data_IF_916865132566
#
_entry.id   IF_916865132566
#
_cell.length_a   1.000
_cell.length_b   1.000
_cell.length_c   1.000
_cell.angle_alpha   90.00
_cell.angle_beta   90.00
_cell.angle_gamma   90.00
#
_symmetry.space_group_name_H-M   'P 1'
#
loop_
_entity.id
_entity.type
_entity.pdbx_description
1 polymer ?
#
# COMPACT_ATOMS: atom_id res chain seq x y z
N UNK A 1 -0.88 2.47 62.32
CA UNK A 1 -1.65 1.12 62.85
C UNK A 1 -2.73 1.78 62.96
N UNK A 2 -3.96 0.43 63.16
CA UNK A 2 -4.75 0.08 62.69
C UNK A 2 -5.87 0.35 61.62
N UNK A 3 -6.15 0.07 60.47
CA UNK A 3 -6.81 -1.53 60.26
C UNK A 3 -8.53 -1.84 60.67
N UNK A 4 -9.19 -1.84 59.51
CA UNK A 4 -10.61 -2.70 59.76
C UNK A 4 -10.67 -3.08 58.08
N UNK A 5 -10.54 -3.44 57.14
CA UNK A 5 -11.28 -4.75 56.75
C UNK A 5 -12.56 -4.68 56.45
N UNK A 6 -13.50 -4.94 55.52
CA UNK A 6 -14.29 -5.07 54.88
C UNK A 6 -14.61 -6.09 54.18
N UNK A 7 -15.73 -7.28 54.07
CA UNK A 7 -15.70 -8.02 54.44
C UNK A 7 -16.97 -8.58 53.02
N UNK A 8 -16.38 -9.65 52.06
CA UNK A 8 -16.94 -10.72 51.37
C UNK A 8 -18.89 -10.63 51.46
N UNK A 9 -19.36 -10.78 49.75
CA UNK A 9 -20.70 -11.38 49.91
C UNK A 9 -20.02 -11.98 48.50
N UNK A 10 -19.80 -12.97 48.02
CA UNK A 10 -20.53 -14.48 47.80
C UNK A 10 -21.83 -14.80 47.55
N UNK A 11 -21.85 -15.17 45.95
CA UNK A 11 -22.69 -16.17 45.71
C UNK A 11 -22.36 -16.80 44.16
N UNK A 12 -21.70 -18.25 44.13
CA UNK A 12 -22.30 -19.16 43.69
C UNK A 12 -22.42 -19.21 42.03
N UNK A 13 -22.69 -19.91 41.33
CA UNK A 13 -22.39 -21.59 40.94
C UNK A 13 -21.57 -21.59 39.55
N UNK A 14 -21.11 -23.13 39.70
CA UNK A 14 -20.37 -24.11 40.04
C UNK A 14 -19.91 -25.16 39.17
N UNK A 15 -18.89 -25.94 39.71
CA UNK A 15 -18.82 -27.64 39.71
C UNK A 15 -18.54 -27.91 38.19
N UNK A 16 -17.30 -28.62 37.84
CA UNK A 16 -16.98 -30.15 38.87
C UNK A 16 -15.58 -29.88 38.31
N UNK A 17 -14.94 -30.71 39.56
CA UNK A 17 -13.62 -31.49 40.09
C UNK A 17 -13.84 -33.23 39.40
N UNK A 18 -13.02 -33.58 38.79
CA UNK A 18 -12.90 -34.93 39.45
C UNK A 18 -11.82 -35.32 39.76
N UNK A 19 -11.16 -35.23 40.56
CA UNK A 19 -10.34 -35.95 41.55
C UNK A 19 -10.19 -37.42 41.03
N UNK A 20 -8.78 -38.40 40.85
CA UNK A 20 -9.01 -39.54 41.01
C UNK A 20 -8.39 -40.00 43.00
N UNK A 21 -9.45 -41.15 43.11
CA UNK A 21 -9.59 -41.63 44.04
C UNK A 21 -8.34 -42.68 43.74
N UNK A 22 -7.05 -42.91 44.34
CA UNK A 22 -6.23 -43.52 45.09
C UNK A 22 -7.17 -44.85 46.07
N UNK A 23 -6.93 -45.98 45.39
CA UNK A 23 -7.51 -47.16 46.47
C UNK A 23 -6.17 -48.41 45.97
N UNK A 24 -5.01 -48.58 47.06
CA UNK A 24 -4.02 -49.24 47.33
C UNK A 24 -4.96 -50.69 47.57
N UNK A 25 -4.93 -51.94 46.30
CA UNK A 25 -4.82 -53.39 47.34
C UNK A 25 -3.63 -53.92 46.62
N UNK A 26 -2.86 -54.52 47.47
CA UNK A 26 -1.85 -54.98 47.11
C UNK A 26 -2.15 -56.50 46.53
N UNK A 27 -1.83 -57.03 45.63
CA UNK A 27 -1.48 -58.61 45.35
C UNK A 27 0.17 -58.95 44.57
N UNK A 28 1.02 -58.92 45.26
CA UNK A 28 2.18 -60.25 44.60
C UNK A 28 3.47 -59.89 43.48
N UNK A 29 4.60 -58.96 43.57
CA UNK A 29 5.33 -58.94 42.85
C UNK A 29 5.20 -60.61 41.70
N UNK A 30 5.50 -59.84 40.33
CA UNK A 30 6.53 -60.37 39.55
C UNK A 30 6.91 -59.48 38.22
N UNK A 31 8.27 -59.89 38.31
CA UNK A 31 9.21 -59.15 37.58
C UNK A 31 9.40 -57.94 37.10
N UNK A 32 10.30 -57.15 37.42
CA UNK A 32 10.41 -55.47 37.61
C UNK A 32 11.15 -55.47 35.60
N UNK A 33 10.40 -55.62 35.17
CA UNK A 33 10.53 -54.50 33.83
C UNK A 33 10.08 -53.30 33.75
N UNK A 34 10.77 -52.47 33.65
CA UNK A 34 10.72 -50.97 33.60
C UNK A 34 9.52 -50.85 32.82
N UNK A 35 8.75 -50.46 33.21
CA UNK A 35 7.01 -49.71 32.07
C UNK A 35 7.76 -48.46 31.23
N UNK A 36 8.19 -48.95 30.43
CA UNK A 36 8.70 -47.25 29.52
C UNK A 36 7.35 -46.93 29.17
N UNK A 37 6.47 -45.98 29.09
CA UNK A 37 5.24 -45.29 28.92
C UNK A 37 5.62 -45.15 27.29
N UNK A 38 4.35 -46.10 26.35
CA UNK A 38 4.44 -45.80 25.26
C UNK A 38 4.78 -44.47 24.43
N UNK A 39 5.70 -44.62 23.76
CA UNK A 39 5.53 -43.51 22.96
C UNK A 39 4.13 -43.08 22.51
N UNK A 40 3.73 -41.97 22.22
CA UNK A 40 2.35 -41.74 21.56
C UNK A 40 2.65 -41.84 19.93
N UNK A 41 1.56 -42.51 19.47
CA UNK A 41 1.91 -43.44 17.79
C UNK A 41 1.92 -42.03 17.33
N UNK A 42 2.91 -41.69 16.42
CA UNK A 42 2.77 -40.69 15.37
C UNK A 42 1.61 -40.57 14.37
N UNK A 43 1.14 -39.09 14.54
CA UNK A 43 -0.38 -39.61 14.01
C UNK A 43 -0.05 -39.47 12.31
N UNK A 44 -1.01 -39.96 11.29
CA UNK A 44 -1.26 -39.86 10.26
C UNK A 44 -0.49 -38.28 9.53
N UNK A 45 0.20 -38.20 8.12
CA UNK A 45 0.13 -36.88 7.46
C UNK A 45 1.42 -36.48 7.02
N UNK A 46 1.74 -35.63 6.55
CA UNK A 46 3.51 -35.02 5.95
C UNK A 46 4.15 -34.40 6.73
N UNK A 47 5.53 -34.71 6.46
CA UNK A 47 6.30 -34.05 7.64
C UNK A 47 7.40 -34.03 7.17
N UNK A 48 8.24 -33.18 7.75
CA UNK A 48 9.27 -32.52 7.41
C UNK A 48 10.48 -33.49 8.03
N UNK A 49 11.71 -33.89 7.98
CA UNK A 49 13.05 -34.80 9.07
C UNK A 49 14.02 -34.73 8.32
N UNK A 50 14.54 -34.34 9.44
CA UNK A 50 16.58 -34.67 8.62
C UNK A 50 17.33 -33.56 9.46
N UNK A 51 18.66 -34.44 9.22
CA UNK A 51 20.17 -33.75 10.25
C UNK A 51 19.89 -32.23 10.14
N UNK A 52 19.34 -31.59 8.85
CA UNK A 52 19.77 -30.11 8.65
C UNK A 52 18.37 -29.25 9.17
N UNK A 53 17.50 -29.89 9.75
CA UNK A 53 16.48 -28.91 9.92
C UNK A 53 16.36 -29.48 11.92
N UNK A 54 15.28 -28.66 12.48
CA UNK A 54 15.40 -29.51 13.38
C UNK A 54 14.32 -30.28 14.15
N UNK A 55 13.89 -31.42 13.17
CA UNK A 55 13.24 -32.52 13.50
C UNK A 55 13.99 -33.46 12.74
N UNK A 56 14.47 -34.70 13.73
CA UNK A 56 15.37 -35.63 13.41
C UNK A 56 14.37 -37.06 12.94
N UNK A 57 13.46 -36.38 13.01
CA UNK A 57 12.24 -38.09 13.36
C UNK A 57 11.11 -37.19 12.68
N UNK A 58 9.86 -38.03 12.97
CA UNK A 58 8.66 -38.40 13.18
C UNK A 58 7.88 -37.72 13.79
N UNK A 59 7.68 -36.51 14.01
CA UNK A 59 7.27 -35.69 15.22
C UNK A 59 6.40 -34.23 15.26
N UNK A 60 5.26 -33.95 15.73
CA UNK A 60 4.15 -33.21 15.69
C UNK A 60 4.85 -31.63 14.93
N UNK A 61 5.83 -31.55 15.77
CA UNK A 61 6.47 -29.87 14.93
C UNK A 61 7.00 -30.07 13.62
N UNK A 62 7.47 -31.41 12.87
CA UNK A 62 7.79 -31.49 11.90
C UNK A 62 6.40 -31.75 10.82
N UNK A 63 5.41 -31.80 11.27
CA UNK A 63 3.88 -31.83 10.11
C UNK A 63 3.74 -30.63 9.44
N UNK A 64 3.57 -30.54 8.27
CA UNK A 64 2.83 -29.74 7.33
C UNK A 64 1.48 -29.49 7.43
N UNK A 65 1.59 -27.97 6.91
CA UNK A 65 -0.06 -27.93 6.61
C UNK A 65 -0.52 -27.65 5.76
N UNK A 66 -2.05 -28.35 5.27
CA UNK A 66 -2.69 -28.14 4.06
C UNK A 66 -2.17 -27.02 3.38
N UNK A 67 -1.99 -26.75 1.71
CA UNK A 67 -1.50 -25.90 1.09
C UNK A 67 -3.00 -25.39 0.53
N UNK A 68 -2.67 -23.83 0.30
CA UNK A 68 -3.67 -22.75 -0.61
C UNK A 68 -3.16 -22.47 -1.95
N UNK A 69 -4.09 -22.95 -3.41
CA UNK A 69 -3.24 -22.54 -4.30
C UNK A 69 -3.82 -21.19 -4.39
N UNK A 70 -2.97 -20.25 -4.75
CA UNK A 70 -3.39 -18.59 -4.66
C UNK A 70 -3.32 -18.13 -5.93
N UNK A 71 -3.45 -19.04 -6.83
CA UNK A 71 -4.32 -18.94 -8.27
C UNK A 71 -5.54 -18.67 -8.09
N UNK A 72 -6.04 -19.89 -7.34
CA UNK A 72 -7.73 -19.76 -7.00
C UNK A 72 -8.18 -19.83 -5.84
N UNK A 73 -7.14 -19.44 -4.75
CA UNK A 73 -7.56 -19.25 -3.63
C UNK A 73 -8.16 -19.80 -2.58
N UNK A 74 -8.03 -21.24 -3.31
CA UNK A 74 -8.66 -22.71 -2.49
C UNK A 74 -7.55 -23.66 -1.67
N UNK A 75 -8.44 -24.58 -1.09
CA UNK A 75 -7.36 -25.75 -0.39
C UNK A 75 -7.05 -26.33 -1.67
N UNK A 76 -6.00 -27.01 -2.02
CA UNK A 76 -5.18 -27.90 -2.87
C UNK A 76 -5.18 -29.10 -2.64
N UNK A 77 -5.44 -30.15 -3.20
CA UNK A 77 -5.10 -31.53 -2.19
C UNK A 77 -4.53 -31.51 -3.14
N UNK A 78 -3.32 -32.76 -1.46
CA UNK A 78 -1.82 -32.87 -2.24
C UNK A 78 -0.83 -32.20 -2.18
N UNK A 79 -1.19 -30.32 -1.54
CA UNK A 79 -0.02 -29.43 -2.01
C UNK A 79 -0.04 -29.60 0.09
N UNK A 80 1.40 -29.17 0.43
CA UNK A 80 1.48 -28.90 1.85
C UNK A 80 2.75 -27.71 1.77
N UNK A 81 2.77 -26.71 2.56
CA UNK A 81 3.59 -25.98 3.00
C UNK A 81 3.71 -25.81 4.22
N UNK A 82 5.11 -25.40 4.87
CA UNK A 82 5.75 -25.04 5.71
C UNK A 82 7.17 -24.48 6.07
N UNK A 83 6.70 -23.45 7.23
CA UNK A 83 8.85 -22.21 7.04
C UNK A 83 9.08 -23.09 7.60
N UNK A 84 10.33 -23.67 7.82
CA UNK A 84 11.40 -24.72 8.05
C UNK A 84 12.81 -23.86 8.27
N UNK A 85 13.20 -23.90 9.11
CA UNK A 85 14.80 -23.83 9.50
C UNK A 85 15.83 -24.55 8.85
N UNK A 86 16.88 -24.53 8.57
CA UNK A 86 17.57 -25.35 7.77
C UNK A 86 19.35 -24.83 7.37
N UNK A 87 19.63 -25.77 8.70
CA UNK A 87 21.32 -25.61 8.18
C UNK A 87 21.93 -26.49 7.04
N UNK A 88 22.91 -26.07 6.55
CA UNK A 88 23.86 -26.35 5.36
C UNK A 88 25.07 -27.63 5.93
N UNK A 89 24.90 -27.27 7.31
CA UNK A 89 25.97 -28.32 8.03
C UNK A 89 25.51 -30.04 8.16
N UNK A 90 23.79 -30.11 8.07
CA UNK A 90 23.42 -30.95 7.54
C UNK A 90 23.38 -31.91 6.89
N UNK A 91 23.13 -33.28 6.50
CA UNK A 91 23.25 -34.06 5.13
C UNK A 91 21.70 -33.96 4.57
N UNK A 92 20.89 -32.56 4.46
CA UNK A 92 19.91 -32.45 4.13
C UNK A 92 18.63 -32.83 5.34
N UNK A 93 17.29 -33.11 4.16
CA UNK A 93 16.24 -32.98 4.79
C UNK A 93 15.56 -33.79 4.00
N UNK A 94 14.29 -34.75 4.41
CA UNK A 94 12.91 -35.05 3.60
C UNK A 94 11.86 -34.90 4.28
N UNK A 95 10.84 -35.33 2.99
CA UNK A 95 9.44 -35.58 3.66
C UNK A 95 9.13 -36.62 3.37
N UNK A 96 8.11 -37.27 4.88
CA UNK A 96 8.06 -38.41 4.80
C UNK A 96 6.00 -38.28 4.69
N UNK A 97 5.58 -38.69 3.83
CA UNK A 97 3.99 -38.93 4.26
C UNK A 97 3.64 -40.58 5.17
N UNK A 98 3.18 -40.51 6.27
CA UNK A 98 2.66 -41.46 6.96
C UNK A 98 1.09 -42.01 6.61
N UNK A 99 0.87 -42.83 6.73
CA UNK A 99 -0.51 -43.65 6.26
C UNK A 99 -0.51 -44.74 7.18
N UNK A 100 -1.01 -44.94 8.39
CA UNK A 100 -1.31 -46.03 8.97
C UNK A 100 0.30 -46.32 9.36
N UNK A 101 0.53 -47.82 9.09
CA UNK A 101 1.85 -48.57 8.51
C UNK A 101 2.42 -48.13 7.67
N UNK A 102 2.61 -47.20 6.48
CA UNK A 102 3.19 -47.11 5.28
C UNK A 102 3.94 -45.84 5.71
N UNK A 103 4.92 -45.81 5.20
CA UNK A 103 6.09 -44.10 5.29
C UNK A 103 6.33 -44.31 3.61
N UNK A 104 6.33 -43.16 3.01
CA UNK A 104 7.13 -42.82 1.73
C UNK A 104 7.71 -41.61 1.59
N UNK A 105 8.89 -41.87 1.77
CA UNK A 105 9.43 -40.35 1.42
C UNK A 105 9.88 -40.01 0.28
N UNK A 106 10.03 -38.51 0.25
CA UNK A 106 10.30 -38.17 -1.24
C UNK A 106 11.57 -36.96 -0.68
N UNK A 107 12.21 -37.13 -1.98
CA UNK A 107 13.65 -36.18 -1.69
C UNK A 107 13.34 -35.53 -3.71
N UNK A 108 14.40 -34.71 -3.97
CA UNK A 108 13.85 -33.84 -4.73
C UNK A 108 14.78 -35.04 -6.27
N UNK A 109 14.00 -35.00 -7.10
CA UNK A 109 14.38 -35.82 -8.15
C UNK A 109 15.21 -34.85 -9.47
N UNK A 110 14.43 -33.29 -9.38
CA UNK A 110 15.10 -32.45 -10.32
C UNK A 110 15.31 -31.33 -9.16
N UNK A 111 16.27 -30.40 -9.42
CA UNK A 111 16.46 -29.24 -8.25
C UNK A 111 17.31 -28.00 -9.31
N UNK A 112 16.53 -27.20 -9.69
CA UNK A 112 16.83 -25.78 -10.54
C UNK A 112 16.75 -24.46 -9.59
N UNK A 113 17.64 -23.63 -9.31
CA UNK A 113 17.92 -22.18 -8.54
C UNK A 113 17.72 -21.20 -9.14
N UNK A 114 16.86 -20.23 -8.80
CA UNK A 114 16.79 -18.90 -9.92
C UNK A 114 17.78 -18.43 -8.99
N UNK A 115 17.85 -17.01 -9.54
CA UNK A 115 18.46 -15.98 -8.68
C UNK A 115 18.27 -15.31 -7.80
N UNK A 116 17.03 -15.58 -7.34
CA UNK A 116 16.92 -15.01 -5.78
C UNK A 116 16.57 -16.09 -4.88
N UNK A 117 17.29 -17.30 -5.39
CA UNK A 117 17.66 -18.41 -4.68
C UNK A 117 16.84 -19.20 -4.37
N UNK A 118 15.39 -19.31 -5.29
CA UNK A 118 14.60 -19.65 -5.56
C UNK A 118 14.91 -21.19 -5.91
N UNK A 119 14.63 -22.43 -4.87
CA UNK A 119 14.68 -23.66 -5.28
C UNK A 119 13.90 -24.16 -6.03
N UNK A 120 13.26 -25.02 -7.43
CA UNK A 120 12.52 -25.45 -7.78
C UNK A 120 12.80 -26.70 -8.65
N UNK A 121 11.68 -28.23 -8.59
CA UNK A 121 11.90 -29.11 -9.21
C UNK A 121 10.65 -29.96 -9.07
N UNK A 122 11.22 -31.35 -9.68
CA UNK A 122 9.97 -32.49 -9.48
C UNK A 122 10.60 -33.82 -7.84
N UNK A 123 9.46 -34.20 -7.49
CA UNK A 123 9.59 -34.78 -6.33
C UNK A 123 9.99 -36.40 -7.44
N UNK A 124 11.32 -36.93 -5.84
CA UNK A 124 11.56 -38.39 -6.02
C UNK A 124 11.72 -38.98 -5.02
N UNK A 125 11.78 -40.11 -4.77
CA UNK A 125 12.08 -41.31 -4.00
C UNK A 125 13.56 -41.40 -3.17
N UNK A 126 14.11 -40.57 -3.68
CA UNK A 126 15.90 -40.55 -3.18
C UNK A 126 16.27 -39.60 -3.04
N UNK A 127 17.50 -39.54 -2.70
CA UNK A 127 18.38 -38.22 -2.15
C UNK A 127 17.54 -37.62 -1.04
N UNK A 128 17.94 -36.10 -0.64
CA UNK A 128 17.90 -35.47 0.31
C UNK A 128 17.90 -34.07 -0.27
N UNK A 129 16.77 -32.72 0.04
CA UNK A 129 16.61 -31.51 -0.22
C UNK A 129 17.68 -30.97 0.93
N UNK A 130 18.38 -30.07 0.06
CA UNK A 130 19.36 -29.09 0.22
C UNK A 130 19.22 -27.76 0.45
N UNK A 131 19.32 -26.79 0.94
CA UNK A 131 19.56 -25.24 0.39
C UNK A 131 20.73 -25.00 0.54
N UNK A 132 21.54 -23.56 -0.27
CA UNK A 132 22.58 -23.22 -0.74
C UNK A 132 23.27 -22.53 0.60
N UNK A 133 22.36 -21.83 1.64
CA UNK A 133 23.05 -21.16 2.71
C UNK A 133 22.14 -21.64 4.12
N UNK A 134 22.41 -21.76 5.61
CA UNK A 134 21.68 -21.24 6.51
C UNK A 134 20.87 -20.31 6.65
N UNK A 135 19.63 -20.80 6.79
CA UNK A 135 18.22 -19.83 7.07
C UNK A 135 16.86 -20.38 6.88
N UNK A 136 16.06 -19.47 7.28
CA UNK A 136 14.76 -19.98 7.28
C UNK A 136 14.16 -20.04 5.89
N UNK A 137 13.26 -20.97 5.75
CA UNK A 137 12.85 -21.02 4.05
C UNK A 137 11.29 -21.46 4.25
N UNK A 138 10.57 -20.82 3.33
CA UNK A 138 9.45 -21.52 2.89
C UNK A 138 9.20 -22.52 1.99
N UNK A 139 8.70 -23.73 2.32
CA UNK A 139 8.79 -25.03 1.92
C UNK A 139 7.43 -25.23 1.57
N UNK A 140 7.34 -25.61 0.03
CA UNK A 140 6.13 -25.89 -0.54
C UNK A 140 6.39 -27.00 -1.35
N UNK A 141 5.20 -28.48 -1.07
CA UNK A 141 5.63 -29.83 -2.17
C UNK A 141 4.03 -29.71 -2.49
N UNK A 142 3.63 -30.37 -3.83
CA UNK A 142 2.54 -30.62 -4.35
C UNK A 142 2.81 -31.82 -4.88
N UNK A 143 2.46 -33.27 -4.12
CA UNK A 143 2.60 -34.24 -4.11
C UNK A 143 1.43 -34.88 -5.38
N UNK A 144 0.32 -34.09 -5.87
CA UNK A 144 -0.62 -34.83 -6.75
C UNK A 144 -0.15 -33.77 -8.26
N UNK A 145 1.40 -32.86 -8.34
CA UNK A 145 1.53 -32.26 -9.69
C UNK A 145 3.25 -32.72 -9.57
N UNK A 146 3.53 -33.70 -8.56
CA UNK A 146 5.11 -34.04 -7.94
C UNK A 146 6.37 -33.10 -8.35
N UNK A 147 5.71 -32.03 -7.85
CA UNK A 147 7.07 -30.54 -7.91
C UNK A 147 6.71 -30.42 -6.56
N UNK A 148 7.68 -29.16 -6.03
CA UNK A 148 8.35 -28.68 -4.66
C UNK A 148 8.97 -27.33 -5.71
N UNK A 149 8.81 -26.01 -3.99
CA UNK A 149 9.54 -25.24 -4.26
C UNK A 149 10.19 -24.41 -2.86
N UNK A 150 11.46 -24.30 -3.00
CA UNK A 150 11.94 -23.76 -1.26
C UNK A 150 12.03 -22.38 -1.63
N UNK A 151 11.57 -21.52 -1.08
CA UNK A 151 12.05 -19.64 -0.85
C UNK A 151 12.72 -19.38 -0.02
N UNK A 152 13.76 -18.85 -0.05
CA UNK A 152 14.39 -18.47 1.31
C UNK A 152 13.56 -17.05 1.80
N UNK A 153 13.18 -17.04 3.36
CA UNK A 153 12.66 -16.19 4.02
C UNK A 153 13.40 -15.46 5.10
N UNK A 154 14.41 -15.10 4.48
CA UNK A 154 15.48 -14.48 5.32
C UNK A 154 15.36 -12.89 4.73
N UNK A 155 14.75 -12.39 4.05
CA UNK A 155 14.06 -10.90 3.91
C UNK A 155 12.72 -10.64 3.87
N UNK A 156 12.69 -9.50 4.34
CA UNK A 156 11.07 -9.30 4.59
C UNK A 156 11.23 -7.66 4.28
N UNK A 157 9.84 -7.32 3.73
CA UNK A 157 9.66 -5.67 3.54
C UNK A 157 8.22 -5.51 4.22
N UNK A 158 8.03 -4.77 4.79
CA UNK A 158 6.48 -3.67 5.08
C UNK A 158 6.06 -2.53 3.79
N UNK A 159 4.77 -2.63 3.15
CA UNK A 159 4.81 -2.08 2.17
C UNK A 159 3.49 -1.72 2.27
N UNK A 160 2.59 -0.39 1.97
CA UNK A 160 1.61 -0.18 1.07
C UNK A 160 1.09 1.06 1.85
N UNK A 161 0.04 1.72 1.63
CA UNK A 161 -0.20 3.47 1.97
C UNK A 161 0.13 4.36 3.21
N UNK A 162 0.42 3.29 4.35
CA UNK A 162 0.86 3.32 5.40
C UNK A 162 1.79 3.93 5.72
N UNK A 163 3.06 3.12 4.83
CA UNK A 163 4.67 3.22 4.76
C UNK A 163 4.57 4.09 3.38
N UNK A 164 3.68 4.74 2.62
CA UNK A 164 4.05 5.09 1.38
C UNK A 164 3.37 5.26 0.45
N UNK A 165 3.89 3.35 -0.35
CA UNK A 165 2.99 3.43 -1.90
C UNK A 165 2.17 1.90 -1.40
N UNK A 166 2.48 1.07 -2.59
CA UNK A 166 2.68 -0.38 -3.05
C UNK A 166 3.70 -0.41 -3.99
N UNK A 167 4.32 0.51 -4.45
CA UNK A 167 5.68 0.55 -5.29
C UNK A 167 6.61 0.27 -4.83
N UNK A 168 7.29 0.48 -3.63
CA UNK A 168 8.35 -0.07 -2.95
C UNK A 168 8.75 -0.48 -1.65
N UNK A 169 9.54 -1.68 -1.23
CA UNK A 169 9.44 -2.23 -0.02
C UNK A 169 10.59 -0.95 1.03
N UNK A 170 9.75 -0.84 2.28
CA UNK A 170 10.84 -0.63 3.15
C UNK A 170 11.11 -1.77 4.16
N UNK A 171 12.50 -2.35 3.84
CA UNK A 171 13.19 -3.69 4.23
C UNK A 171 13.37 -3.57 6.06
N UNK A 172 12.94 -4.57 6.31
CA UNK A 172 13.07 -4.72 7.80
C UNK A 172 14.39 -5.75 8.17
N UNK A 173 15.31 -4.92 8.46
CA UNK A 173 16.76 -5.74 8.60
C UNK A 173 16.82 -6.73 9.57
N UNK A 174 17.72 -7.64 9.20
CA UNK A 174 17.28 -9.12 9.26
C UNK A 174 18.52 -9.39 10.59
N UNK A 175 17.68 -10.17 11.53
CA UNK A 175 18.75 -10.25 12.65
C UNK A 175 19.45 -11.85 12.42
N UNK A 176 19.99 -12.04 13.86
CA UNK A 176 20.30 -13.48 13.99
C UNK A 176 19.65 -13.75 13.99
N UNK A 177 20.21 -15.59 12.82
CA UNK A 177 19.76 -16.46 12.44
C UNK A 177 20.14 -17.81 13.37
N UNK A 178 19.20 -18.66 14.26
CA UNK A 178 19.49 -19.72 14.69
C UNK A 178 18.50 -21.08 14.40
N UNK A 179 18.81 -22.24 14.83
CA UNK A 179 17.95 -23.43 13.70
C UNK A 179 16.69 -23.03 14.68
N UNK A 180 16.21 -22.15 15.86
CA UNK A 180 14.73 -22.06 16.58
C UNK A 180 14.23 -21.15 16.48
N UNK A 181 15.07 -20.04 15.98
CA UNK A 181 14.32 -18.56 15.77
C UNK A 181 15.26 -17.62 14.89
N UNK A 182 14.25 -16.36 14.17
CA UNK A 182 15.21 -15.45 13.74
C UNK A 182 14.11 -14.22 13.51
N UNK A 183 14.67 -13.09 13.89
CA UNK A 183 14.36 -11.81 14.08
C UNK A 183 14.53 -10.83 12.72
N UNK A 184 13.96 -10.05 12.54
CA UNK A 184 13.97 -9.39 11.68
C UNK A 184 13.12 -7.63 12.30
N UNK A 185 14.01 -6.76 12.59
CA UNK A 185 13.86 -5.25 12.93
C UNK A 185 14.09 -4.13 12.48
N UNK A 186 13.40 -3.12 12.08
CA UNK A 186 13.82 -1.60 11.51
C UNK A 186 12.73 -0.74 12.56
N UNK A 187 13.58 0.22 12.80
CA UNK A 187 13.30 1.39 13.27
C UNK A 187 12.82 2.47 12.51
N UNK A 188 12.17 3.62 13.64
CA UNK A 188 12.11 4.66 12.81
C UNK A 188 11.51 4.95 11.09
N UNK A 189 10.31 3.85 11.31
CA UNK A 189 9.06 3.63 10.03
C UNK A 189 7.99 4.52 10.43
N UNK A 190 8.19 5.77 9.53
CA UNK A 190 6.39 6.34 9.24
C UNK A 190 5.99 6.03 8.96
N UNK A 191 4.39 5.55 9.92
CA UNK A 191 3.12 5.12 9.48
C UNK A 191 2.19 6.00 10.02
N UNK A 192 1.22 6.21 8.32
CA UNK A 192 0.42 6.73 8.49
C UNK A 192 -1.01 5.73 8.22
N UNK A 193 -2.52 6.67 8.30
CA UNK A 193 -3.41 5.94 8.40
C UNK A 193 -3.55 4.83 6.70
N UNK A 194 -4.16 4.07 6.83
CA UNK A 194 -4.13 3.16 5.66
C UNK A 194 -4.08 1.73 5.47
N UNK A 195 -3.77 0.94 4.76
CA UNK A 195 -3.22 -0.02 4.39
C UNK A 195 -2.05 -0.39 4.46
N UNK A 196 -1.51 -1.51 4.98
CA UNK A 196 -0.05 -2.57 4.70
C UNK A 196 0.12 -3.94 4.77
N UNK A 197 0.82 -4.12 3.98
CA UNK A 197 1.25 -5.90 4.35
C UNK A 197 2.98 -5.66 4.56
N UNK A 198 2.80 -7.32 5.20
CA UNK A 198 4.50 -8.18 4.93
C UNK A 198 4.89 -8.66 3.98
N UNK A 199 6.01 -8.16 3.22
CA UNK A 199 6.32 -9.44 1.75
C UNK A 199 7.73 -9.82 1.79
N UNK A 200 7.92 -11.14 1.89
CA UNK A 200 9.11 -11.96 1.93
C UNK A 200 9.55 -11.37 0.59
N UNK A 201 10.72 -11.38 0.31
CA UNK A 201 11.83 -11.61 -0.83
C UNK A 201 11.19 -10.51 -1.84
N UNK A 202 10.77 -9.70 -1.70
CA UNK A 202 9.77 -8.44 -2.54
C UNK A 202 8.79 -9.09 -3.40
N UNK A 203 8.01 -10.17 -3.19
CA UNK A 203 7.32 -10.59 -4.31
C UNK A 203 6.19 -11.07 -3.21
N UNK A 204 4.90 -10.71 -3.62
CA UNK A 204 3.65 -11.37 -3.24
C UNK A 204 3.27 -12.88 -3.39
N UNK A 205 4.33 -13.90 -4.36
CA UNK A 205 3.88 -15.69 -4.64
C UNK A 205 5.33 -15.47 -5.64
N UNK A 206 5.59 -17.10 -4.93
CA UNK A 206 6.24 -17.85 -5.90
C UNK A 206 4.81 -18.43 -6.83
N UNK A 207 5.50 -18.34 -8.20
CA UNK A 207 4.09 -19.08 -9.16
C UNK A 207 4.91 -20.35 -10.00
N UNK A 208 4.02 -21.60 -9.79
CA UNK A 208 4.75 -22.69 -10.79
C UNK A 208 3.57 -22.84 -11.64
N UNK A 209 4.11 -23.82 -12.46
CA UNK A 209 3.21 -23.80 -13.75
C UNK A 209 1.32 -23.78 -13.74
N UNK A 210 1.23 -24.13 -12.56
CA UNK A 210 -0.35 -24.57 -12.40
C UNK A 210 -0.84 -24.45 -10.95
N UNK A 211 0.09 -23.93 -9.89
CA UNK A 211 -0.49 -23.35 -8.74
C UNK A 211 0.87 -21.94 -8.52
N UNK A 212 0.36 -21.12 -7.14
CA UNK A 212 0.76 -20.32 -6.63
C UNK A 212 0.96 -20.56 -4.93
N UNK A 213 1.95 -19.87 -4.46
CA UNK A 213 1.90 -20.06 -2.77
C UNK A 213 2.27 -18.16 -2.51
N UNK A 214 1.16 -17.69 -2.00
CA UNK A 214 1.61 -16.30 -1.37
C UNK A 214 3.09 -16.07 -0.35
N UNK A 215 3.93 -15.59 -0.55
CA UNK A 215 5.16 -14.84 0.15
C UNK A 215 4.97 -14.17 0.82
N UNK A 216 3.26 -13.24 1.11
CA UNK A 216 3.35 -12.01 1.71
C UNK A 216 2.33 -12.51 3.10
N UNK A 217 2.39 -11.76 4.42
CA UNK A 217 1.18 -11.43 4.97
C UNK A 217 0.14 -10.40 5.07
N UNK A 218 -0.98 -10.95 5.85
CA UNK A 218 -2.00 -9.88 5.56
C UNK A 218 -3.05 -10.23 7.11
N UNK A 219 -4.11 -9.71 7.39
CA UNK A 219 -5.23 -9.87 8.11
C UNK A 219 -5.54 -8.44 8.70
N UNK A 220 -5.24 -8.86 10.48
CA UNK A 220 -5.70 -7.79 11.14
C UNK A 220 -4.94 -7.52 12.77
N UNK A 221 -4.98 -6.09 12.78
CA UNK A 221 -4.07 -5.56 13.55
C UNK A 221 -4.56 -5.42 14.88
N UNK A 222 -3.71 -5.42 16.04
CA UNK A 222 -4.71 -6.08 16.97
C UNK A 222 -3.85 -5.24 18.50
N UNK A 223 -4.40 -4.75 19.44
CA UNK A 223 -3.76 -4.33 20.67
C UNK A 223 -3.76 -3.00 20.78
N UNK A 224 -3.19 -2.32 21.31
CA UNK A 224 -3.00 -0.92 21.95
C UNK A 224 -1.75 -0.26 22.02
N UNK A 225 -1.75 0.95 21.67
CA UNK A 225 -0.46 1.92 21.69
C UNK A 225 0.28 1.64 22.93
N UNK A 226 1.14 1.76 23.16
CA UNK A 226 2.70 2.14 22.32
C UNK A 226 2.81 0.44 21.03
N UNK A 227 1.92 -0.49 21.85
CA UNK A 227 2.43 -2.13 21.12
C UNK A 227 1.16 -2.63 20.64
N UNK A 228 1.16 -2.55 19.35
CA UNK A 228 0.31 -3.13 18.42
C UNK A 228 0.77 -4.42 17.97
N UNK A 229 -0.03 -5.76 17.21
CA UNK A 229 0.25 -6.93 16.76
C UNK A 229 -0.36 -6.97 15.52
N UNK A 230 0.14 -8.22 14.84
CA UNK A 230 -0.68 -8.36 13.25
C UNK A 230 -0.74 -9.56 13.76
N UNK A 231 -2.23 -10.25 13.00
CA UNK A 231 -2.31 -11.59 12.39
C UNK A 231 -0.78 -12.20 11.35
N UNK A 232 -0.67 -13.21 11.08
CA UNK A 232 0.27 -13.50 10.29
C UNK A 232 -0.23 -14.35 9.48
N UNK A 233 -1.43 -14.01 8.92
CA UNK A 233 -1.94 -14.82 7.71
C UNK A 233 -1.45 -14.40 6.32
N UNK A 234 -0.99 -15.96 5.55
CA UNK A 234 -0.66 -15.73 4.28
C UNK A 234 -1.41 -15.38 3.66
N UNK A 235 -1.33 -14.57 2.62
CA UNK A 235 -2.01 -13.83 1.89
C UNK A 235 -3.43 -13.36 1.85
N UNK A 236 -3.43 -12.96 3.38
CA UNK A 236 -4.63 -12.44 3.71
C UNK A 236 -5.13 -10.93 3.47
N UNK A 237 -5.99 -10.57 3.77
CA UNK A 237 -6.49 -9.02 3.74
C UNK A 237 -5.20 -7.99 4.06
N UNK A 238 -5.09 -6.97 3.57
CA UNK A 238 -4.31 -5.63 4.36
C UNK A 238 -5.05 -5.59 5.22
N UNK A 239 -3.76 -5.14 6.31
CA UNK A 239 -3.82 -5.11 8.00
C UNK A 239 -4.00 -3.09 7.71
N UNK A 240 -5.05 -2.49 8.46
CA UNK A 240 -5.02 -1.25 8.34
C UNK A 240 -4.90 -0.53 9.71
N UNK A 241 -3.80 0.23 9.44
CA UNK A 241 -3.66 1.21 10.75
C UNK A 241 -5.05 2.36 10.53
N UNK A 242 -5.12 2.59 11.77
CA UNK A 242 -6.02 3.52 12.02
C UNK A 242 -5.40 4.66 11.68
N UNK A 243 -6.10 5.70 11.56
CA UNK A 243 -5.59 7.27 12.11
C UNK A 243 -4.80 8.00 13.36
N UNK A 244 -5.83 7.19 14.70
CA UNK A 244 -5.81 7.35 15.89
C UNK A 244 -4.46 6.82 16.09
N UNK A 245 -4.14 5.77 15.32
CA UNK A 245 -2.49 4.74 15.68
C UNK A 245 -1.07 5.32 14.37
N UNK A 246 -1.40 6.21 14.07
CA UNK A 246 -0.36 7.34 13.12
C UNK A 246 0.90 7.24 14.06
N UNK A 247 2.25 7.60 13.47
CA UNK A 247 3.49 7.30 14.49
C UNK A 247 4.89 7.16 14.14
N UNK A 248 5.86 6.98 14.76
CA UNK A 248 7.08 6.81 14.01
C UNK A 248 6.53 5.60 14.85
N UNK A 249 7.37 4.38 14.03
CA UNK A 249 7.42 2.69 14.70
C UNK A 249 8.88 1.98 14.59
N UNK A 250 8.91 1.39 15.56
CA UNK A 250 10.27 0.18 15.60
C UNK A 250 9.06 -1.12 14.51
N UNK A 251 9.18 -1.33 13.62
CA UNK A 251 9.01 -3.40 13.55
C UNK A 251 9.84 -4.08 13.43
N UNK A 252 9.15 -4.94 14.01
CA UNK A 252 10.00 -6.39 14.16
C UNK A 252 9.24 -7.72 14.11
N UNK A 253 9.63 -8.79 12.94
CA UNK A 253 8.96 -9.99 12.82
C UNK A 253 9.69 -10.85 13.76
N UNK A 254 9.80 -12.06 14.47
CA UNK A 254 10.15 -12.88 14.80
C UNK A 254 9.59 -14.31 14.58
N UNK A 255 10.50 -15.21 13.82
CA UNK A 255 9.95 -16.61 13.70
C UNK A 255 10.74 -17.58 14.64
N UNK A 256 9.54 -18.48 15.17
CA UNK A 256 10.31 -19.34 16.12
C UNK A 256 9.45 -20.58 15.70
N UNK A 257 10.87 -22.30 15.61
CA UNK A 257 10.16 -23.42 15.57
C UNK A 257 8.54 -23.42 16.73
N UNK A 258 8.45 -23.02 17.39
CA UNK A 258 7.37 -23.19 18.57
C UNK A 258 6.19 -22.43 18.13
N UNK A 259 6.28 -21.21 17.44
CA UNK A 259 5.08 -20.49 17.72
C UNK A 259 4.63 -19.98 15.95
N UNK A 260 6.23 -20.38 15.46
CA UNK A 260 5.47 -19.75 13.63
C UNK A 260 6.21 -18.26 13.49
N UNK A 261 5.50 -17.32 12.63
CA UNK A 261 5.61 -15.70 12.95
C UNK A 261 4.85 -15.11 13.63
N UNK A 262 5.43 -14.11 14.42
CA UNK A 262 4.95 -12.92 15.38
C UNK A 262 5.58 -11.84 14.99
N UNK A 263 4.50 -10.48 15.17
CA UNK A 263 5.27 -9.20 14.79
C UNK A 263 5.07 -8.64 16.03
N UNK A 264 5.60 -7.50 16.57
CA UNK A 264 5.47 -5.99 17.23
C UNK A 264 5.49 -4.92 16.00
N UNK A 265 4.21 -4.05 16.12
CA UNK A 265 4.67 -2.48 16.29
C UNK A 265 4.75 -1.67 16.78
N UNK A 266 6.14 -1.22 17.47
CA UNK A 266 6.04 0.06 18.51
C UNK A 266 6.06 0.86 18.41
N UNK A 267 5.02 2.02 18.49
CA UNK A 267 5.49 3.24 18.37
C UNK A 267 6.08 3.73 19.38
N UNK A 268 7.41 4.51 18.86
CA UNK A 268 8.16 5.62 19.57
C UNK A 268 8.13 6.70 18.95
N UNK A 269 7.00 7.29 18.07
CA UNK A 269 7.01 8.40 18.35
C UNK A 269 6.01 9.21 17.80
N UNK A 270 5.96 10.23 17.83
CA UNK A 270 4.43 10.90 16.94
C UNK A 270 5.05 11.76 15.34
N UNK A 271 4.32 11.69 14.52
CA UNK A 271 4.18 12.04 13.52
C UNK A 271 3.73 13.56 13.18
N UNK A 272 3.88 14.58 12.55
CA UNK A 272 3.09 15.75 12.24
C UNK A 272 1.73 15.54 11.27
N UNK A 273 0.71 15.58 11.93
CA UNK A 273 -0.28 15.35 10.99
C UNK A 273 -0.43 16.27 9.90
N UNK A 274 -0.24 15.61 8.35
CA UNK A 274 -0.15 16.55 7.78
C UNK A 274 -0.91 17.77 7.49
N UNK A 275 -0.55 18.34 6.79
CA UNK A 275 -0.86 19.60 6.64
C UNK A 275 -2.57 19.54 6.32
N UNK A 276 -3.50 20.12 6.83
CA UNK A 276 -5.16 20.03 6.49
C UNK A 276 -4.53 21.48 5.56
N UNK A 277 -5.80 21.49 4.39
CA UNK A 277 -5.75 22.41 3.28
C UNK A 277 -7.52 22.22 3.07
N UNK A 278 -7.86 23.38 2.71
CA UNK A 278 -9.17 23.90 2.52
C UNK A 278 -10.05 23.07 1.39
N UNK A 279 -11.00 22.10 1.42
CA UNK A 279 -11.25 21.11 0.37
C UNK A 279 -12.01 22.38 -1.02
N UNK A 280 -11.92 23.56 -0.52
CA UNK A 280 -12.31 24.48 -1.54
C UNK A 280 -11.58 25.70 -1.56
N UNK A 281 -11.51 26.24 -2.86
CA UNK A 281 -10.64 27.92 -2.70
C UNK A 281 -12.17 28.75 -3.42
N UNK A 282 -11.83 29.81 -3.47
CA UNK A 282 -12.75 30.85 -4.28
C UNK A 282 -11.93 32.18 -4.34
N UNK A 283 -12.09 32.73 -5.24
CA UNK A 283 -11.69 33.90 -5.73
C UNK A 283 -12.79 35.30 -5.76
N UNK A 284 -12.35 35.97 -4.92
CA UNK A 284 -13.68 37.17 -4.85
C UNK A 284 -12.96 38.54 -5.06
N UNK A 285 -13.69 39.82 -5.37
CA UNK A 285 -13.37 40.76 -6.13
C UNK A 285 -13.85 41.67 -7.31
N UNK A 286 -13.85 43.18 -7.58
CA UNK A 286 -14.18 43.57 -8.43
C UNK A 286 -13.06 42.95 -9.88
N UNK A 287 -11.67 42.70 -9.27
CA UNK A 287 -10.73 42.02 -10.59
C UNK A 287 -11.51 41.07 -10.93
N UNK A 288 -12.28 39.83 -10.22
CA UNK A 288 -12.92 38.92 -11.12
C UNK A 288 -14.62 38.62 -11.25
N UNK A 289 -14.98 39.43 -10.50
CA UNK A 289 -16.07 39.43 -10.25
C UNK A 289 -17.00 41.44 -9.43
N UNK A 290 -17.48 40.40 -7.94
CA UNK A 290 -17.21 41.70 -7.25
C UNK A 290 -17.66 41.12 -5.64
N UNK A 291 -17.38 41.78 -4.67
CA UNK A 291 -17.27 41.67 -3.15
C UNK A 291 -18.44 40.52 -2.79
N UNK A 292 -19.90 40.36 -3.81
CA UNK A 292 -20.32 39.27 -3.10
C UNK A 292 -20.85 38.02 -3.68
N UNK A 293 -19.92 37.97 -4.96
CA UNK A 293 -19.98 36.68 -5.82
C UNK A 293 -18.35 35.98 -5.68
N UNK A 294 -18.67 34.76 -5.36
CA UNK A 294 -17.64 33.84 -5.35
C UNK A 294 -17.25 33.46 -6.15
N UNK A 295 -15.84 33.04 -7.18
CA UNK A 295 -15.76 32.49 -8.37
C UNK A 295 -14.82 31.03 -7.77
N UNK A 296 -15.56 30.06 -7.89
CA UNK A 296 -14.78 28.71 -7.51
C UNK A 296 -13.60 28.33 -7.98
N UNK A 297 -12.37 28.41 -7.69
CA UNK A 297 -10.94 27.62 -8.01
C UNK A 297 -11.49 25.75 -8.36
N UNK A 298 -9.85 25.95 -9.14
CA UNK A 298 -10.30 24.18 -9.47
C UNK A 298 -9.74 23.78 -8.87
N UNK A 299 -9.30 22.36 -7.97
CA UNK A 299 -8.46 21.75 -7.34
C UNK A 299 -7.95 21.01 -8.38
N UNK A 300 -6.20 21.16 -7.82
CA UNK A 300 -5.62 19.93 -8.59
C UNK A 300 -5.82 18.49 -8.17
N UNK A 301 -5.84 17.54 -9.24
CA UNK A 301 -6.10 15.96 -9.19
C UNK A 301 -4.80 15.19 -8.27
N UNK A 302 -5.02 14.72 -7.08
CA UNK A 302 -3.96 14.28 -6.21
C UNK A 302 -2.95 15.63 -5.13
N UNK A 303 -3.07 16.27 -5.44
CA UNK A 303 -2.50 17.49 -4.56
C UNK A 303 -3.65 18.71 -3.76
N UNK A 304 -3.85 18.38 -2.53
CA UNK A 304 -4.61 18.73 -1.81
C UNK A 304 -4.54 20.47 -1.06
N UNK A 305 -3.19 20.39 -1.44
CA UNK A 305 -2.63 21.78 -1.29
C UNK A 305 -2.84 22.72 -2.59
N UNK A 306 -3.29 22.74 -3.66
CA UNK A 306 -3.05 22.96 -4.57
C UNK A 306 -4.30 23.74 -5.56
N UNK A 307 -4.26 24.78 -6.03
CA UNK A 307 -6.10 25.15 -6.40
C UNK A 307 -5.69 26.03 -7.88
N UNK A 308 -6.33 26.13 -8.76
CA UNK A 308 -6.16 26.84 -10.15
C UNK A 308 -7.23 27.59 -10.60
N UNK A 309 -7.09 28.43 -11.71
CA UNK A 309 -7.81 29.01 -12.00
C UNK A 309 -7.30 29.74 -13.48
N UNK A 310 -8.05 29.77 -14.82
CA UNK A 310 -8.24 30.79 -15.82
C UNK A 310 -9.13 31.55 -15.96
N UNK A 311 -8.45 32.80 -15.06
CA UNK A 311 -9.94 33.73 -15.08
C UNK A 311 -9.64 35.30 -15.91
N UNK A 312 -10.49 36.04 -16.38
CA UNK A 312 -10.04 37.16 -16.66
C UNK A 312 -10.46 38.08 -15.52
N UNK A 313 -9.51 39.46 -15.34
CA UNK A 313 -9.38 40.17 -14.23
C UNK A 313 -9.29 41.31 -14.76
N UNK A 314 -9.75 42.30 -14.62
CA UNK A 314 -10.19 43.66 -15.00
C UNK A 314 -8.59 44.14 -14.42
N UNK A 315 -8.30 45.29 -15.18
CA UNK A 315 -7.13 46.37 -14.66
C UNK A 315 -7.63 46.55 -13.38
N UNK A 316 -6.37 47.23 -13.09
CA UNK A 316 -6.52 47.96 -11.43
C UNK A 316 -7.40 47.86 -10.22
N UNK A 317 -8.41 46.68 -10.51
CA UNK A 317 -9.41 46.19 -9.65
C UNK A 317 -9.00 45.00 -8.81
N UNK A 318 -9.13 45.32 -7.61
CA UNK A 318 -8.62 44.31 -6.38
C UNK A 318 -9.44 42.83 -6.33
N UNK A 319 -8.83 41.70 -5.93
CA UNK A 319 -9.37 40.11 -5.69
C UNK A 319 -8.11 39.72 -4.73
N UNK A 320 -8.80 38.88 -3.66
CA UNK A 320 -8.30 38.08 -2.84
C UNK A 320 -8.83 36.40 -2.97
N UNK A 321 -8.48 35.87 -1.95
CA UNK A 321 -8.79 34.36 -1.83
C UNK A 321 -9.66 34.11 -0.46
N UNK A 322 -10.90 33.38 -0.56
CA UNK A 322 -11.30 32.82 0.56
C UNK A 322 -12.11 31.14 0.56
N UNK A 323 -11.65 30.41 1.62
CA UNK A 323 -12.02 29.02 1.95
C UNK A 323 -13.70 28.94 1.84
N UNK A 324 -14.37 29.85 2.46
CA UNK A 324 -15.89 29.86 2.27
C UNK A 324 -16.65 30.95 2.00
N UNK A 325 -17.84 31.02 1.69
CA UNK A 325 -18.87 32.18 1.15
C UNK A 325 -18.83 33.03 2.45
N UNK A 326 -18.17 33.59 3.28
CA UNK A 326 -17.96 34.09 4.37
C UNK A 326 -16.80 34.79 4.77
N UNK A 327 -16.74 35.85 5.84
CA UNK A 327 -16.02 36.91 5.84
C UNK A 327 -15.36 36.52 7.42
N UNK A 328 -15.19 35.50 7.49
CA UNK A 328 -14.44 35.02 8.86
C UNK A 328 -13.19 34.69 9.51
N UNK A 329 -12.33 35.65 8.72
CA UNK A 329 -11.44 36.15 8.81
C UNK A 329 -9.82 35.02 8.32
N UNK A 330 -10.51 33.96 7.23
CA UNK A 330 -9.51 32.98 6.59
C UNK A 330 -9.45 33.54 5.44
N UNK A 331 -10.16 34.22 5.15
CA UNK A 331 -9.77 35.35 3.69
C UNK A 331 -8.39 35.78 3.49
N UNK A 332 -7.87 35.60 2.38
CA UNK A 332 -6.47 35.83 2.29
C UNK A 332 -6.06 36.49 1.38
N UNK A 333 -5.15 37.53 1.19
CA UNK A 333 -4.47 38.03 -0.29
C UNK A 333 -3.03 37.57 -0.54
N UNK A 334 -2.06 38.73 0.17
CA UNK A 334 -1.07 38.77 -0.23
C UNK A 334 0.13 39.71 0.86
N UNK A 335 1.49 38.79 1.49
CA UNK A 335 2.11 39.86 2.07
C UNK A 335 3.35 40.48 2.15
N UNK A 336 4.06 39.70 0.74
CA UNK A 336 4.97 40.20 -0.44
C UNK A 336 4.50 39.76 -1.50
N UNK A 337 4.70 40.65 -2.69
CA UNK A 337 5.07 40.80 -3.90
C UNK A 337 6.65 40.45 -4.05
N UNK A 338 6.99 39.37 -4.54
CA UNK A 338 8.49 38.64 -4.92
C UNK A 338 8.69 39.35 -6.62
N UNK A 339 7.74 39.64 -7.33
CA UNK A 339 7.67 40.02 -8.79
C UNK A 339 7.39 39.13 -9.74
N UNK A 340 7.09 38.74 -10.76
CA UNK A 340 7.20 38.49 -11.96
C UNK A 340 5.46 37.52 -11.58
N UNK A 341 4.62 38.11 -11.20
CA UNK A 341 3.79 37.73 -11.08
C UNK A 341 3.30 36.09 -9.47
N UNK A 342 4.52 36.41 -8.66
CA UNK A 342 4.82 35.80 -7.75
C UNK A 342 4.58 36.66 -5.97
N UNK A 343 3.56 35.96 -5.61
CA UNK A 343 3.06 36.17 -4.53
C UNK A 343 3.35 35.28 -2.72
N UNK A 344 3.36 35.85 -1.68
CA UNK A 344 3.68 35.15 -0.11
C UNK A 344 2.25 35.42 0.07
N UNK A 345 1.21 34.32 0.21
CA UNK A 345 0.10 34.51 0.83
C UNK A 345 -0.09 34.81 1.99
N UNK A 346 -0.95 35.90 2.62
CA UNK A 346 -1.23 36.86 3.65
C UNK A 346 -2.33 37.53 3.76
N UNK A 347 -2.17 38.70 4.59
CA UNK A 347 -3.41 39.54 4.67
C UNK A 347 -3.15 40.82 4.73
N UNK A 348 -2.12 41.40 4.34
CA UNK A 348 -1.75 42.55 4.18
C UNK A 348 -2.29 43.57 3.09
N UNK A 349 -2.19 42.47 1.92
CA UNK A 349 -2.70 43.18 0.49
C UNK A 349 -3.72 42.78 -0.44
N UNK A 350 -4.69 43.19 -0.96
CA UNK A 350 -5.39 42.41 -1.92
C UNK A 350 -4.78 42.32 -3.29
N UNK A 351 -5.23 41.55 -4.31
CA UNK A 351 -4.17 41.49 -5.56
C UNK A 351 -4.38 41.90 -6.41
N UNK A 352 -4.11 42.88 -7.44
CA UNK A 352 -4.19 43.63 -8.25
C UNK A 352 -3.50 42.98 -10.01
N UNK A 353 -4.10 43.37 -11.21
CA UNK A 353 -3.08 42.91 -12.71
C UNK A 353 -3.37 44.36 -13.11
N UNK A 354 -1.77 44.55 -13.90
CA UNK A 354 -1.82 46.06 -14.59
C UNK A 354 -2.50 46.11 -16.24
N UNK A 355 -3.34 45.03 -16.54
CA UNK A 355 -3.67 44.92 -17.86
C UNK A 355 -5.21 43.85 -17.33
N UNK A 356 -6.13 44.20 -18.53
CA UNK A 356 -7.26 44.06 -18.49
C UNK A 356 -7.13 42.55 -19.43
N UNK A 357 -7.71 41.36 -18.83
CA UNK A 357 -7.34 39.94 -19.85
C UNK A 357 -7.40 39.04 -18.89
N UNK A 358 -7.09 37.82 -20.01
CA UNK A 358 -7.10 36.14 -19.38
C UNK A 358 -5.41 35.73 -18.44
N UNK A 359 -5.77 35.77 -16.92
CA UNK A 359 -4.41 35.34 -16.18
C UNK A 359 -4.38 33.78 -16.04
N UNK A 360 -3.62 33.17 -15.50
CA UNK A 360 -3.29 31.94 -14.95
C UNK A 360 -3.38 32.38 -13.19
N UNK A 361 -4.38 32.03 -12.35
CA UNK A 361 -3.84 31.76 -10.75
C UNK A 361 -3.70 30.89 -10.17
N UNK A 362 -2.71 30.43 -9.50
CA UNK A 362 -2.08 29.33 -9.52
C UNK A 362 -2.09 29.13 -7.63
N UNK A 363 -2.81 28.77 -6.83
CA UNK A 363 -2.39 28.93 -5.14
C UNK A 363 -1.90 27.69 -4.69
N UNK A 364 -0.60 27.70 -4.08
CA UNK A 364 -0.03 27.01 -3.23
C UNK A 364 -0.02 26.86 -1.61
N UNK A 365 -1.05 26.08 -1.10
CA UNK A 365 -0.68 26.06 0.34
C UNK A 365 0.50 25.57 1.39
N UNK A 366 1.06 24.93 0.35
CA UNK A 366 2.21 24.09 1.08
C UNK A 366 3.39 25.54 1.02
N UNK A 367 3.25 25.65 -0.19
CA UNK A 367 4.57 27.02 -0.28
C UNK A 367 4.38 28.23 0.17
N UNK A 368 3.03 28.62 0.52
CA UNK A 368 2.62 29.21 0.87
C UNK A 368 2.51 30.51 -0.15
N UNK A 369 1.72 30.48 -1.39
CA UNK A 369 2.59 31.03 -2.40
C UNK A 369 1.13 31.61 -3.20
N UNK A 370 1.11 32.60 -4.09
CA UNK A 370 0.26 32.63 -5.34
C UNK A 370 0.88 33.04 -6.68
N UNK A 371 0.45 32.42 -7.33
CA UNK A 371 1.34 33.03 -8.79
C UNK A 371 0.18 33.12 -10.08
N UNK A 372 0.16 34.24 -10.33
CA UNK A 372 -0.44 34.97 -11.29
C UNK A 372 0.24 35.03 -12.48
N UNK A 373 -0.28 34.74 -13.73
CA UNK A 373 1.02 34.43 -14.88
C UNK A 373 0.04 34.50 -16.02
N UNK A 374 0.60 34.84 -17.40
CA UNK A 374 -0.27 34.67 -18.50
C UNK A 374 -0.55 32.68 -18.49
N UNK A 375 -1.89 33.17 -19.67
CA UNK A 375 -1.96 30.96 -18.96
C UNK A 375 -2.01 30.46 -20.15
N UNK A 376 -1.98 29.16 -19.89
CA UNK A 376 -1.14 28.65 -21.33
C UNK A 376 -1.82 27.07 -21.36
N UNK A 377 -2.74 26.79 -22.40
CA UNK A 377 -3.36 25.76 -22.66
C UNK A 377 -2.84 25.10 -24.11
N UNK A 378 -3.00 23.87 -23.58
CA UNK A 378 -2.44 22.91 -24.99
C UNK A 378 -3.22 21.75 -25.44
N UNK A 379 -3.59 20.82 -26.70
CA UNK A 379 -3.61 20.19 -26.83
C UNK A 379 -2.11 18.60 -26.58
N UNK A 380 -3.15 17.84 -26.12
CA UNK A 380 -2.06 16.66 -26.21
C UNK A 380 -2.67 15.16 -25.90
N UNK A 381 -1.83 13.95 -26.60
CA UNK A 381 -2.54 13.04 -26.98
C UNK A 381 -2.75 12.62 -28.07
N UNK A 382 -3.62 11.44 -28.86
CA UNK A 382 -3.71 10.98 -29.98
C UNK A 382 -3.97 11.77 -31.45
N UNK A 383 -5.12 12.78 -30.60
CA UNK A 383 -5.24 14.06 -31.97
C UNK A 383 -4.25 15.02 -32.31
N UNK A 384 -3.22 14.90 -31.59
CA UNK A 384 -1.74 15.67 -31.73
C UNK A 384 -0.89 14.77 -31.85
N UNK A 385 -0.57 13.55 -32.20
CA UNK A 385 0.57 12.32 -32.36
C UNK A 385 1.17 12.14 -31.62
N UNK A 386 0.70 12.23 -30.14
CA UNK A 386 1.52 12.00 -29.15
C UNK A 386 1.40 12.65 -27.32
N UNK A 387 2.43 11.95 -26.83
CA UNK A 387 2.24 12.63 -24.86
C UNK A 387 2.69 13.47 -24.41
N UNK A 388 4.03 14.25 -25.42
CA UNK A 388 4.97 15.43 -24.98
C UNK A 388 4.29 16.31 -24.23
N UNK A 389 4.31 16.71 -23.45
CA UNK A 389 3.57 18.06 -23.01
C UNK A 389 4.37 19.61 -23.36
N UNK A 390 3.16 20.29 -23.51
CA UNK A 390 4.13 22.00 -23.90
C UNK A 390 4.37 22.38 -25.04
N UNK A 391 4.16 21.55 -26.07
CA UNK A 391 4.64 21.27 -27.14
C UNK A 391 4.09 22.44 -27.93
N UNK A 392 5.11 23.04 -28.21
CA UNK A 392 4.75 24.76 -28.77
C UNK A 392 3.73 24.88 -29.85
N UNK A 393 3.88 24.12 -30.96
CA UNK A 393 2.61 23.39 -31.91
C UNK A 393 1.18 23.52 -31.60
N UNK A 394 1.11 22.82 -30.01
CA UNK A 394 -0.25 22.49 -29.68
C UNK A 394 -1.03 23.72 -28.65
N UNK A 395 0.14 24.71 -29.16
CA UNK A 395 -0.37 25.88 -27.52
C UNK A 395 -1.79 26.81 -28.57
N UNK A 396 -2.39 26.73 -27.34
CA UNK A 396 -3.66 27.80 -28.07
C UNK A 396 -2.99 29.24 -27.92
N UNK A 397 -3.72 29.97 -28.90
CA UNK A 397 -3.58 31.89 -28.89
C UNK A 397 -4.43 32.23 -27.22
N UNK A 398 -4.18 33.29 -26.67
CA UNK A 398 -4.75 34.18 -25.71
C UNK A 398 -4.88 34.78 -26.50
N UNK A 399 -6.40 35.23 -27.11
CA UNK A 399 -7.13 36.31 -27.60
C UNK A 399 -8.30 37.81 -26.74
N UNK A 400 -7.31 38.35 -25.94
CA UNK A 400 -7.96 38.95 -24.84
C UNK A 400 -9.00 39.95 -25.65
N UNK A 401 -8.73 40.32 -26.92
CA UNK A 401 -9.80 41.32 -27.60
C UNK A 401 -11.25 40.89 -27.86
N UNK A 402 -11.46 39.21 -28.17
CA UNK A 402 -12.34 38.75 -28.38
C UNK A 402 -12.69 37.66 -26.91
N UNK A 403 -12.47 37.96 -25.64
CA UNK A 403 -12.74 37.19 -24.46
C UNK A 403 -12.60 35.60 -24.85
N UNK A 404 -11.33 35.27 -26.09
CA UNK A 404 -11.36 33.80 -26.10
C UNK A 404 -10.38 33.56 -25.63
N UNK A 405 -10.01 31.62 -25.86
CA UNK A 405 -8.57 31.16 -25.81
C UNK A 405 -8.85 30.09 -26.60
N UNK A 406 -7.98 30.59 -28.11
CA UNK A 406 -8.46 29.55 -29.31
C UNK A 406 -6.98 28.69 -29.91
N UNK A 407 -7.51 27.86 -30.38
CA UNK A 407 -6.78 26.92 -31.34
C UNK A 407 -7.41 26.31 -32.70
N UNK A 408 -6.78 27.06 -34.00
CA UNK A 408 -7.17 26.35 -35.11
C UNK A 408 -5.99 25.26 -35.48
N UNK A 409 -6.74 23.96 -36.19
CA UNK A 409 -5.69 23.14 -36.13
C UNK A 409 -5.66 21.80 -36.96
N UNK A 410 -4.87 21.33 -37.61
CA UNK A 410 -5.41 19.89 -38.46
C UNK A 410 -5.27 18.84 -37.26
N UNK A 411 -6.00 17.96 -36.83
CA UNK A 411 -5.92 16.95 -35.78
C UNK A 411 -5.96 15.55 -36.43
N UNK A 412 -5.37 14.72 -35.76
CA UNK A 412 -5.64 13.28 -36.11
C UNK A 412 -7.22 12.97 -35.87
N UNK A 413 -7.38 11.36 -36.31
CA UNK A 413 -8.68 11.02 -35.79
C UNK A 413 -7.95 9.77 -34.03
N UNK A 414 -9.02 10.55 -33.03
CA UNK A 414 -8.02 10.18 -31.81
C UNK A 414 -9.25 10.72 -30.91
N UNK A 415 -9.16 10.39 -29.85
CA UNK A 415 -9.73 10.79 -28.39
C UNK A 415 -8.63 12.56 -28.05
N UNK A 416 -9.68 13.55 -28.07
CA UNK A 416 -9.37 14.94 -27.19
C UNK A 416 -9.05 14.89 -26.26
N UNK A 417 -7.65 15.39 -26.03
CA UNK A 417 -7.61 15.85 -24.54
C UNK A 417 -6.04 17.45 -24.55
N UNK A 418 -6.83 18.22 -23.44
CA UNK A 418 -6.47 19.35 -23.34
C UNK A 418 -6.38 19.55 -21.99
N UNK A 419 -5.84 20.37 -21.44
CA UNK A 419 -4.92 20.99 -20.13
C UNK A 419 -3.89 22.38 -19.97
N UNK A 420 -4.04 22.84 -18.85
CA UNK A 420 -3.18 23.80 -18.94
C UNK A 420 -1.85 23.96 -18.31
N UNK A 421 -0.62 24.60 -18.71
CA UNK A 421 0.51 23.99 -17.74
C UNK A 421 0.88 25.32 -16.64
N UNK A 422 1.34 24.81 -16.05
CA UNK A 422 2.21 26.11 -15.12
C UNK A 422 3.25 25.38 -14.20
N UNK A 423 4.04 25.57 -13.79
CA UNK A 423 5.66 25.16 -13.27
C UNK A 423 4.98 24.63 -11.77
N UNK A 424 3.99 24.61 -11.50
CA UNK A 424 3.90 24.05 -10.31
C UNK A 424 2.60 22.94 -10.57
N UNK A 425 2.23 22.56 -11.40
CA UNK A 425 1.68 21.18 -11.94
C UNK A 425 2.71 20.40 -11.78
N UNK A 426 2.53 19.33 -11.26
CA UNK A 426 3.45 17.90 -11.59
C UNK A 426 3.34 16.71 -13.00
N UNK A 427 2.44 16.99 -13.26
CA UNK A 427 2.04 16.43 -14.45
C UNK A 427 0.34 16.89 -14.94
N UNK A 428 0.81 16.70 -16.54
CA UNK A 428 -0.90 17.42 -17.55
C UNK A 428 -2.10 16.78 -16.85
N UNK A 429 -2.27 15.39 -16.72
CA UNK A 429 -3.53 15.00 -16.56
C UNK A 429 -3.98 15.44 -15.19
N UNK A 430 -3.31 16.37 -14.14
CA UNK A 430 -3.96 16.87 -12.67
C UNK A 430 -4.37 17.77 -13.32
N UNK A 431 -4.99 18.09 -14.41
CA UNK A 431 -5.32 19.71 -14.58
C UNK A 431 -6.02 19.78 -15.93
N UNK A 432 -6.54 18.49 -16.74
CA UNK A 432 -6.86 18.24 -17.69
C UNK A 432 -8.11 19.02 -17.82
N UNK A 433 -8.89 19.28 -19.18
CA UNK A 433 -10.20 19.41 -18.66
C UNK A 433 -11.18 19.41 -20.50
N UNK A 434 -12.19 19.32 -20.62
CA UNK A 434 -13.39 18.94 -21.89
C UNK A 434 -14.22 19.39 -21.85
N UNK A 435 -15.03 19.45 -23.22
CA UNK A 435 -16.21 20.11 -23.61
C UNK A 435 -17.21 19.68 -24.08
N UNK A 436 -18.00 19.75 -22.40
CA UNK A 436 -19.58 19.02 -22.93
C UNK A 436 -20.25 19.89 -23.30
N UNK A 437 -21.27 19.15 -24.18
CA UNK A 437 -22.61 19.99 -24.11
C UNK A 437 -22.05 22.06 -24.64
N UNK A 438 -21.08 22.34 -25.20
CA UNK A 438 -20.33 23.39 -25.52
C UNK A 438 -20.12 24.33 -23.63
N UNK A 439 -19.48 23.26 -23.09
CA UNK A 439 -19.66 23.85 -21.84
C UNK A 439 -17.79 23.37 -21.05
N UNK A 440 -16.88 24.04 -20.72
CA UNK A 440 -16.14 23.53 -19.98
C UNK A 440 -15.76 22.69 -18.68
N UNK A 441 -15.63 21.19 -18.94
CA UNK A 441 -15.69 20.68 -17.58
C UNK A 441 -14.46 20.56 -17.38
N UNK A 442 -13.95 20.80 -15.84
CA UNK A 442 -12.30 20.38 -15.41
C UNK A 442 -12.73 18.83 -14.59
N UNK A 443 -11.77 18.38 -14.78
CA UNK A 443 -11.23 16.86 -14.01
C UNK A 443 -11.56 17.30 -12.63
N UNK A 444 -11.04 18.17 -12.12
CA UNK A 444 -10.61 18.44 -10.89
C UNK A 444 -10.14 17.67 -9.96
N UNK A 445 -10.63 16.90 -8.83
CA UNK A 445 -10.56 16.08 -7.74
C UNK A 445 -11.14 14.88 -8.45
N UNK A 446 -12.25 14.59 -9.72
CA UNK A 446 -12.31 13.62 -9.77
C UNK A 446 -11.61 12.91 -10.82
N UNK A 447 -12.43 11.38 -11.04
CA UNK A 447 -11.88 10.43 -11.98
C UNK A 447 -12.14 10.77 -13.57
N UNK A 448 -11.04 9.82 -14.23
CA UNK A 448 -10.76 10.06 -16.02
C UNK A 448 -12.22 10.58 -16.18
N UNK A 449 -12.26 11.80 -17.36
CA UNK A 449 -13.22 12.54 -17.88
C UNK A 449 -14.04 11.14 -19.42
N UNK A 450 -15.38 11.50 -19.33
CA UNK A 450 -15.52 11.00 -20.91
C UNK A 450 -14.82 11.32 -21.79
N UNK A 451 -14.60 10.64 -22.80
CA UNK A 451 -13.62 11.42 -24.11
C UNK A 451 -14.64 11.89 -25.56
N UNK A 452 -14.16 12.95 -26.00
CA UNK A 452 -14.58 13.31 -27.41
C UNK A 452 -14.09 12.04 -28.40
N UNK A 453 -14.42 11.56 -29.36
CA UNK A 453 -13.67 10.92 -29.98
C UNK A 453 -13.80 12.12 -31.33
N UNK A 454 -12.76 12.42 -31.78
CA UNK A 454 -12.84 13.31 -32.66
C UNK A 454 -12.12 12.14 -34.34
N UNK A 455 -12.35 12.42 -35.76
CA UNK A 455 -12.03 12.30 -36.60
C UNK A 455 -11.07 13.08 -37.44
N UNK A 456 -10.33 12.66 -38.37
CA UNK A 456 -9.30 13.21 -38.47
C UNK A 456 -9.71 14.41 -39.56
N UNK A 457 -8.99 16.14 -39.54
CA UNK A 457 -9.87 17.24 -39.77
C UNK A 457 -9.32 18.35 -39.35
N UNK A 458 -9.24 19.21 -40.05
CA UNK A 458 -9.36 20.59 -39.25
C UNK A 458 -10.42 21.29 -38.24
N UNK A 459 -10.10 21.54 -37.04
CA UNK A 459 -11.02 21.53 -35.99
C UNK A 459 -10.28 23.29 -35.68
N UNK A 460 -11.73 23.80 -35.14
CA UNK A 460 -11.66 25.30 -34.23
C UNK A 460 -11.62 24.62 -33.05
N UNK A 461 -11.09 25.13 -31.69
CA UNK A 461 -11.33 24.68 -30.50
C UNK A 461 -11.50 26.06 -30.13
N UNK A 462 -12.45 26.61 -28.94
CA UNK A 462 -12.52 27.74 -29.01
C UNK A 462 -13.21 27.34 -27.07
N UNK A 463 -12.59 28.41 -26.79
CA UNK A 463 -12.70 28.53 -24.70
C UNK A 463 -12.61 30.13 -24.27
N UNK A 464 -14.00 30.01 -23.84
CA UNK A 464 -14.12 30.90 -22.88
C UNK A 464 -14.17 31.08 -21.40
N UNK A 465 -13.01 31.04 -20.70
CA UNK A 465 -13.08 31.06 -19.56
C UNK A 465 -13.74 31.91 -18.32
N UNK A 466 -14.30 32.84 -18.96
CA UNK A 466 -14.86 34.03 -18.12
C UNK A 466 -16.66 33.39 -18.26
N UNK A 467 -16.77 32.86 -19.37
CA UNK A 467 -18.79 32.59 -19.05
C UNK A 467 -18.50 30.86 -19.05
N UNK A 468 -17.58 30.53 -19.25
CA UNK A 468 -17.49 28.47 -18.93
C UNK A 468 -17.87 28.02 -20.35
N UNK A 469 -18.01 28.85 -21.25
CA UNK A 469 -18.29 28.34 -22.77
C UNK A 469 -17.26 27.38 -23.59
N UNK A 470 -17.37 26.13 -24.45
CA UNK A 470 -16.46 26.32 -25.31
C UNK A 470 -16.95 25.60 -26.38
N UNK A 471 -16.46 25.51 -27.57
CA UNK A 471 -16.81 25.21 -28.76
C UNK A 471 -15.81 23.89 -29.52
N UNK A 472 -15.91 23.46 -30.11
CA UNK A 472 -15.04 22.19 -31.28
C UNK A 472 -16.02 22.06 -32.44
N UNK A 473 -15.21 22.85 -33.63
CA UNK A 473 -16.34 23.08 -35.12
C UNK A 473 -15.05 22.86 -36.11
#
# INVERSE_FOLDING_TARGET
MKKTKFKNLVNLSWFILLALIITSTACKKKSDDPIVPPTPPVEDGIYVLGNSTSYTALVAKGKMGDGIDDVTEELRDGMYVKYISVSVAGDGFNVVIKAGATETTYGPATNEVDADLIQRGTLGTSGAFSVPTDGLYYFVIDVSSNTYFIAPATKWGIIGMSVGDWGTDIEIATGIWSKDAITWETTDIEMREGPFKFRQIGSWKVVMDDYAANTNFGGVVSGTLPNLTTTMVNGGDNYELALAQEGMFTVALLWTDEAGFTSALTKTGNVEPPPEYFEQLYMIGPGVSDWDTDLPTVAVYGHKNLFWKIVWITENEEFKFRPEHAWDGDEFGFDADLGGGEYTIGTASNLTVAATGYYMVVVDLEAMKISVSDPAVYLIGDCVGGWDQAVPENLFTVDNENEVVTITKDLLEGDLRMYTAHPYFADWWHVEFMIFDNVIEFRADGDDQERIHLTAGTYTIDLNFKTGAGSIQ
#
